data_IF_194950910405
#
_entry.id   IF_194950910405
#
_cell.length_a   1.000
_cell.length_b   1.000
_cell.length_c   1.000
_cell.angle_alpha   90.00
_cell.angle_beta   90.00
_cell.angle_gamma   90.00
#
_symmetry.space_group_name_H-M   'P 1'
#
loop_
_entity.id
_entity.type
_entity.pdbx_description
1 polymer ?
#
# COMPACT_ATOMS: atom_id res chain seq x y z
N UNK A 1 -10.47 -9.71 -4.14
CA UNK A 1 -9.07 -8.62 -2.94
C UNK A 1 -9.98 -8.74 -1.70
N UNK A 2 -9.32 -9.08 -0.48
CA UNK A 2 -9.41 -8.51 0.77
C UNK A 2 -9.23 -7.10 1.36
N UNK A 3 -10.06 -6.68 1.41
CA UNK A 3 -10.15 -4.95 1.62
C UNK A 3 -10.12 -4.87 3.17
N UNK A 4 -8.86 -4.21 3.77
CA UNK A 4 -8.39 -3.84 5.19
C UNK A 4 -8.28 -1.90 5.11
N UNK A 5 -8.67 -1.67 6.39
CA UNK A 5 -7.95 0.02 6.72
C UNK A 5 -6.89 -0.21 7.72
N UNK A 6 -5.62 0.70 7.60
CA UNK A 6 -4.46 0.60 7.60
C UNK A 6 -4.75 1.41 9.07
N UNK A 7 -4.05 0.50 10.47
CA UNK A 7 -4.21 1.26 11.40
C UNK A 7 -2.82 1.93 12.13
N UNK A 8 -2.14 2.75 10.89
CA UNK A 8 -0.95 3.69 11.07
C UNK A 8 -1.28 5.00 11.66
N UNK A 9 -2.78 4.97 11.41
CA UNK A 9 -3.73 6.16 11.71
C UNK A 9 -3.57 6.19 12.99
N UNK A 10 -3.63 5.54 13.86
CA UNK A 10 -3.77 5.42 15.27
C UNK A 10 -2.05 5.32 15.97
N UNK A 11 -2.02 6.25 17.45
CA UNK A 11 -0.59 6.73 17.52
C UNK A 11 -0.57 5.37 19.21
N UNK A 12 -1.05 4.39 18.74
CA UNK A 12 -0.69 3.14 20.19
C UNK A 12 0.52 2.40 19.37
N UNK A 13 1.15 2.20 20.21
CA UNK A 13 2.54 1.40 20.15
C UNK A 13 2.59 -0.22 21.31
N UNK A 14 2.02 0.03 21.95
CA UNK A 14 2.16 -0.68 23.11
C UNK A 14 0.78 -1.43 22.95
N UNK A 15 1.03 -3.15 23.47
CA UNK A 15 -0.25 -3.72 22.98
C UNK A 15 -1.64 -3.55 23.75
N UNK A 16 -1.33 -2.98 25.13
CA UNK A 16 -2.51 -2.36 25.76
C UNK A 16 -3.40 -1.44 25.24
N UNK A 17 -2.83 -0.60 24.48
CA UNK A 17 -3.12 1.08 23.92
C UNK A 17 -3.61 0.08 22.40
N UNK A 18 -2.70 -0.42 21.65
CA UNK A 18 -3.39 -1.61 20.34
C UNK A 18 -4.78 -1.84 20.55
N UNK A 19 -4.95 -2.73 21.86
CA UNK A 19 -6.02 -3.52 22.26
C UNK A 19 -7.47 -2.23 22.09
N UNK A 20 -7.39 -1.37 23.03
CA UNK A 20 -7.77 0.12 23.12
C UNK A 20 -8.26 0.76 21.86
N UNK A 21 -7.28 1.05 20.80
CA UNK A 21 -8.05 1.46 19.71
C UNK A 21 -8.42 0.63 18.66
N UNK A 22 -8.31 -0.62 18.84
CA UNK A 22 -9.40 -1.82 18.34
C UNK A 22 -10.67 -1.42 18.75
N UNK A 23 -11.24 -1.85 20.01
CA UNK A 23 -12.21 -1.35 20.67
C UNK A 23 -13.02 0.12 20.51
N UNK A 24 -12.06 1.10 20.57
CA UNK A 24 -12.64 2.78 20.76
C UNK A 24 -12.44 3.13 18.63
N UNK A 25 -11.69 2.66 17.94
CA UNK A 25 -12.13 3.50 16.46
C UNK A 25 -12.57 2.02 15.58
N UNK A 26 -11.22 0.79 15.36
CA UNK A 26 -12.34 -0.16 14.75
C UNK A 26 -13.46 -0.86 14.50
N UNK A 27 -13.57 -1.11 15.95
CA UNK A 27 -15.03 -1.59 16.18
C UNK A 27 -16.28 -1.31 15.84
N UNK A 28 -16.19 0.81 16.06
CA UNK A 28 -17.21 1.31 15.64
C UNK A 28 -17.09 1.83 14.36
N UNK A 29 -15.63 1.69 13.53
CA UNK A 29 -15.76 2.05 12.37
C UNK A 29 -16.49 0.71 11.32
N UNK A 30 -16.44 -0.61 11.98
CA UNK A 30 -16.95 -1.62 11.21
C UNK A 30 -18.47 -1.24 11.33
N UNK A 31 -19.20 -0.91 12.24
CA UNK A 31 -20.89 -0.53 12.77
C UNK A 31 -20.90 0.30 11.52
N UNK A 32 -20.63 1.64 11.55
CA UNK A 32 -20.91 2.81 11.28
C UNK A 32 -20.56 2.34 9.26
N UNK A 33 -19.72 1.42 9.07
CA UNK A 33 -19.66 1.04 7.90
C UNK A 33 -20.46 0.10 7.38
N UNK A 34 -21.16 -0.72 8.22
CA UNK A 34 -22.67 -1.91 7.98
C UNK A 34 -21.89 -3.14 7.76
N UNK A 35 -20.58 -3.66 8.21
CA UNK A 35 -19.74 -4.56 8.05
C UNK A 35 -20.15 -5.43 8.99
N UNK A 36 -20.36 -7.01 8.22
CA UNK A 36 -20.28 -8.23 9.78
C UNK A 36 -18.44 -8.42 10.27
N UNK A 37 -17.86 -8.12 9.43
CA UNK A 37 -16.44 -8.32 9.86
C UNK A 37 -16.03 -7.62 8.89
N UNK A 38 -14.85 -6.46 9.47
CA UNK A 38 -14.28 -5.35 9.19
C UNK A 38 -12.77 -6.35 8.96
N UNK A 39 -12.42 -6.35 7.72
CA UNK A 39 -10.27 -6.26 7.33
C UNK A 39 -9.69 -5.22 8.17
N UNK A 40 -8.40 -5.72 9.04
CA UNK A 40 -7.64 -4.41 9.84
C UNK A 40 -6.22 -4.52 9.27
N UNK A 41 -5.89 -3.63 8.54
CA UNK A 41 -4.49 -3.77 8.13
C UNK A 41 -3.34 -3.07 9.16
N UNK A 42 -2.90 -4.00 10.25
CA UNK A 42 -2.38 -3.51 11.34
C UNK A 42 -1.14 -2.94 11.56
N UNK A 43 -0.83 -2.03 11.71
CA UNK A 43 0.57 -1.07 12.17
C UNK A 43 1.07 -1.76 13.08
N UNK A 44 2.12 -2.16 12.86
CA UNK A 44 2.46 -3.18 14.04
C UNK A 44 4.27 -2.83 14.37
N UNK A 45 4.43 -1.59 15.10
CA UNK A 45 5.55 -1.18 16.27
C UNK A 45 6.60 -2.45 16.22
N UNK A 46 7.92 -2.40 16.24
CA UNK A 46 9.00 -3.30 16.62
C UNK A 46 8.59 -3.76 17.99
N UNK A 47 8.66 -2.65 18.77
CA UNK A 47 8.13 -3.11 20.64
C UNK A 47 6.90 -3.62 20.31
N UNK A 48 6.11 -4.10 19.96
CA UNK A 48 5.01 -4.40 20.08
C UNK A 48 5.08 -5.90 19.15
N UNK A 49 6.01 -5.74 18.19
CA UNK A 49 6.24 -6.79 17.58
C UNK A 49 7.08 -8.21 18.47
N UNK A 50 8.06 -7.77 18.69
CA UNK A 50 8.92 -8.03 19.89
C UNK A 50 8.29 -8.71 20.86
N UNK A 51 7.53 -7.88 21.50
CA UNK A 51 6.68 -8.89 22.47
C UNK A 51 5.41 -9.53 21.96
N UNK A 52 5.05 -9.49 20.96
CA UNK A 52 4.05 -10.58 20.67
C UNK A 52 4.61 -11.64 20.24
N UNK A 53 5.90 -11.62 19.29
CA UNK A 53 6.35 -12.76 19.08
C UNK A 53 6.98 -13.58 20.22
N UNK A 54 6.94 -12.98 20.80
CA UNK A 54 7.70 -13.66 22.50
C UNK A 54 6.58 -13.84 23.51
N UNK A 55 5.67 -13.71 23.07
CA UNK A 55 4.71 -14.09 23.97
C UNK A 55 3.51 -14.63 23.61
N UNK A 56 2.87 -15.97 23.69
CA UNK A 56 1.65 -16.56 23.09
C UNK A 56 0.36 -15.97 23.69
N UNK A 57 0.69 -15.75 25.29
CA UNK A 57 -0.63 -15.10 26.11
C UNK A 57 -1.02 -13.73 25.55
N UNK A 58 0.12 -12.73 25.34
CA UNK A 58 -0.38 -11.72 24.82
C UNK A 58 -0.64 -11.96 23.50
N UNK A 59 -0.65 -12.79 22.07
CA UNK A 59 -0.82 -13.05 20.94
C UNK A 59 -2.80 -13.31 21.07
N UNK A 60 -3.09 -14.15 22.37
CA UNK A 60 -4.16 -14.67 22.89
C UNK A 60 -4.88 -13.89 22.98
N UNK A 61 -4.42 -12.81 23.83
CA UNK A 61 -5.19 -11.58 23.96
C UNK A 61 -5.66 -10.58 22.91
N UNK A 62 -4.45 -10.44 22.01
CA UNK A 62 -4.94 -9.89 21.06
C UNK A 62 -5.86 -10.61 19.68
N UNK A 63 -6.24 -11.89 19.64
CA UNK A 63 -6.89 -12.52 19.26
C UNK A 63 -8.29 -12.22 19.91
N UNK A 64 -8.58 -12.77 20.59
CA UNK A 64 -9.88 -11.86 21.61
C UNK A 64 -10.45 -10.90 21.53
N UNK A 65 -9.72 -10.05 21.44
CA UNK A 65 -10.02 -8.97 21.20
C UNK A 65 -10.71 -8.88 19.60
N UNK A 66 -9.51 -9.31 18.60
CA UNK A 66 -10.21 -9.00 17.34
C UNK A 66 -11.54 -10.00 16.99
N UNK A 67 -11.51 -11.30 17.55
CA UNK A 67 -13.18 -12.28 17.55
C UNK A 67 -14.22 -11.08 18.18
N UNK A 68 -13.54 -11.28 18.99
CA UNK A 68 -15.45 -10.47 20.20
C UNK A 68 -15.45 -9.11 19.09
N UNK A 69 -14.46 -8.12 18.55
CA UNK A 69 -15.49 -7.35 17.63
C UNK A 69 -15.34 -7.36 16.26
N UNK A 70 -15.57 -8.90 15.87
CA UNK A 70 -15.93 -8.96 14.23
C UNK A 70 -14.77 -8.46 13.37
N UNK A 71 -13.03 -8.47 14.17
CA UNK A 71 -11.66 -8.00 13.15
C UNK A 71 -11.56 -9.01 12.79
N UNK A 72 -10.26 -8.79 11.50
CA UNK A 72 -9.86 -10.08 11.11
C UNK A 72 -8.54 -8.95 10.67
N UNK A 73 -6.95 -9.84 10.69
CA UNK A 73 -5.96 -9.42 10.50
C UNK A 73 -5.56 -10.20 9.08
N UNK A 74 -5.01 -9.86 8.62
CA UNK A 74 -4.90 -10.78 7.18
C UNK A 74 -3.67 -9.55 6.47
N UNK A 75 -3.28 -8.23 6.84
CA UNK A 75 -2.17 -7.66 6.44
C UNK A 75 -1.38 -6.92 7.94
N UNK A 76 -0.11 -6.77 7.15
CA UNK A 76 0.48 -6.16 8.49
C UNK A 76 0.98 -4.41 7.37
N UNK A 77 1.19 -3.58 8.21
CA UNK A 77 2.32 -2.44 7.80
C UNK A 77 3.41 -2.17 9.00
N UNK A 78 4.54 -2.66 8.16
CA UNK A 78 5.42 -3.09 8.84
C UNK A 78 6.68 -1.84 7.97
N UNK A 79 6.17 -0.50 7.78
CA UNK A 79 6.75 0.25 7.02
C UNK A 79 7.54 1.01 8.14
N UNK A 80 6.72 1.43 9.14
CA UNK A 80 7.31 2.52 10.18
C UNK A 80 7.57 1.41 11.41
N UNK A 81 8.89 1.56 11.82
CA UNK A 81 9.48 0.82 12.79
C UNK A 81 9.03 0.85 14.08
N UNK A 82 8.55 2.23 14.05
CA UNK A 82 7.59 3.31 15.32
C UNK A 82 8.44 4.80 15.25
N UNK A 83 7.51 5.47 16.56
CA UNK A 83 7.97 6.58 16.54
C UNK A 83 6.64 7.24 15.23
N UNK A 84 6.06 6.84 14.70
CA UNK A 84 5.43 7.39 13.24
C UNK A 84 4.48 8.45 13.94
N UNK A 85 4.03 8.71 15.15
CA UNK A 85 3.23 9.93 15.44
C UNK A 85 3.84 10.78 17.06
N UNK A 86 5.26 10.66 16.49
CA UNK A 86 6.14 11.85 17.30
C UNK A 86 5.82 13.40 16.62
N UNK A 87 6.04 14.18 17.23
CA UNK A 87 5.94 15.74 16.67
C UNK A 87 6.52 15.83 15.37
N UNK A 88 7.62 15.08 15.06
CA UNK A 88 8.25 15.28 14.15
C UNK A 88 8.61 14.19 13.65
N UNK A 89 7.93 13.58 12.65
CA UNK A 89 8.74 12.17 12.06
C UNK A 89 9.56 12.06 10.80
N UNK A 90 9.35 13.12 9.88
CA UNK A 90 10.14 13.13 8.41
C UNK A 90 11.17 12.05 7.89
N UNK A 91 12.32 12.17 8.22
CA UNK A 91 13.34 11.20 7.52
C UNK A 91 13.58 10.16 8.60
N UNK A 92 12.87 10.32 9.88
CA UNK A 92 13.00 8.56 11.05
C UNK A 92 12.21 7.62 10.86
N UNK A 93 11.24 7.83 9.59
CA UNK A 93 10.39 6.88 9.34
C UNK A 93 11.01 5.24 8.52
N UNK A 94 12.07 6.03 7.62
CA UNK A 94 13.11 5.25 7.02
C UNK A 94 14.24 4.56 7.63
N UNK A 95 14.29 5.10 8.99
CA UNK A 95 14.91 3.83 9.89
C UNK A 95 14.49 3.08 11.09
N UNK A 96 15.25 1.72 11.22
CA UNK A 96 16.11 1.31 10.50
C UNK A 96 16.01 0.84 9.17
N UNK A 97 17.17 0.94 8.64
CA UNK A 97 16.74 0.67 6.93
C UNK A 97 16.93 -0.86 6.96
N UNK A 98 17.11 -1.11 5.06
CA UNK A 98 17.14 -2.78 5.33
C UNK A 98 18.99 -3.28 4.88
N UNK A 99 19.80 -2.43 5.45
CA UNK A 99 21.24 -2.68 5.62
C UNK A 99 20.97 -2.67 6.76
N UNK A 100 20.39 -2.39 8.01
CA UNK A 100 20.42 -2.75 9.58
C UNK A 100 19.71 -4.18 9.72
N UNK A 101 20.23 -5.03 10.61
CA UNK A 101 20.07 -6.65 10.78
C UNK A 101 18.52 -6.37 12.05
N UNK A 102 18.29 -5.39 12.44
CA UNK A 102 17.21 -5.60 12.95
C UNK A 102 15.94 -4.70 12.15
N UNK A 103 15.47 -4.14 10.85
CA UNK A 103 14.79 -4.42 10.07
C UNK A 103 14.46 -5.89 9.70
N UNK A 104 15.20 -7.30 9.52
CA UNK A 104 15.23 -8.40 9.30
C UNK A 104 14.44 -8.87 10.00
N UNK A 105 14.97 -8.48 11.27
CA UNK A 105 14.19 -9.75 12.42
C UNK A 105 12.84 -8.41 13.23
N UNK A 106 12.85 -7.51 12.87
CA UNK A 106 11.38 -6.96 12.87
C UNK A 106 10.71 -7.97 12.02
N UNK A 107 10.77 -7.70 10.69
CA UNK A 107 10.28 -7.99 9.59
C UNK A 107 10.03 -9.64 9.98
N UNK A 108 10.62 -10.43 10.47
CA UNK A 108 10.31 -11.97 10.50
C UNK A 108 9.33 -11.82 12.10
N UNK A 109 9.68 -10.94 13.34
CA UNK A 109 8.95 -11.01 14.11
C UNK A 109 7.33 -10.97 13.92
N UNK A 110 7.53 -9.68 12.83
CA UNK A 110 5.93 -9.41 12.23
C UNK A 110 5.17 -10.33 11.63
N UNK A 111 5.74 -11.31 10.59
CA UNK A 111 5.66 -12.39 10.37
C UNK A 111 4.87 -13.62 11.13
N UNK A 112 5.85 -13.68 12.05
CA UNK A 112 5.37 -14.97 13.27
C UNK A 112 3.83 -14.21 13.81
N UNK A 113 3.82 -13.47 14.06
CA UNK A 113 2.73 -12.67 14.57
C UNK A 113 1.57 -13.15 13.38
N UNK A 114 1.90 -12.19 12.43
CA UNK A 114 0.44 -12.47 11.41
C UNK A 114 0.59 -14.13 11.03
N UNK A 115 1.11 -15.35 11.12
CA UNK A 115 0.79 -16.49 10.37
C UNK A 115 0.11 -17.00 11.61
N UNK A 116 -0.36 -16.18 12.82
CA UNK A 116 -1.25 -17.08 13.56
C UNK A 116 -2.28 -15.74 14.31
N UNK A 117 -2.28 -14.85 13.27
CA UNK A 117 -3.78 -14.39 13.61
C UNK A 117 -4.25 -14.17 12.30
N UNK A 118 -3.63 -15.18 10.86
CA UNK A 118 -3.90 -15.42 9.93
C UNK A 118 -5.67 -16.40 9.34
N UNK A 119 -6.77 -16.07 9.34
CA UNK A 119 -7.88 -16.96 8.81
C UNK A 119 -7.33 -18.10 8.15
N UNK A 120 -8.36 -18.99 8.28
CA UNK A 120 -7.79 -20.71 7.40
C UNK A 120 -7.64 -20.31 6.11
N UNK A 121 -6.53 -20.49 5.41
CA UNK A 121 -6.94 -21.13 3.94
C UNK A 121 -6.23 -19.45 3.09
N UNK A 122 -5.61 -18.56 3.94
CA UNK A 122 -5.57 -17.09 3.22
C UNK A 122 -4.19 -16.44 3.70
N UNK A 123 -3.28 -16.10 3.07
CA UNK A 123 -1.69 -15.74 3.25
C UNK A 123 -1.91 -14.36 3.14
N UNK A 124 -1.13 -13.95 4.69
CA UNK A 124 -0.87 -12.88 4.88
C UNK A 124 0.36 -12.04 4.05
N UNK A 125 0.24 -10.17 3.73
CA UNK A 125 0.99 -9.66 3.34
C UNK A 125 1.71 -8.87 4.60
N UNK A 126 3.09 -8.32 4.28
CA UNK A 126 3.49 -7.31 4.60
C UNK A 126 4.18 -6.15 4.21
N UNK A 127 3.69 -5.22 4.24
CA UNK A 127 4.66 -3.96 3.63
C UNK A 127 5.45 -3.29 4.43
N UNK A 128 6.86 -3.17 3.71
CA UNK A 128 8.06 -2.65 3.96
C UNK A 128 8.34 -1.59 3.47
N UNK A 129 9.12 -0.46 3.95
CA UNK A 129 9.99 0.39 3.45
C UNK A 129 11.05 0.16 1.78
N UNK A 130 11.44 0.99 1.32
CA UNK A 130 12.31 0.80 -0.57
C UNK A 130 13.50 0.54 0.21
N UNK A 131 13.93 0.00 0.86
CA UNK A 131 15.66 -0.08 1.22
C UNK A 131 15.42 1.40 2.79
N UNK A 132 15.73 2.38 1.84
CA UNK A 132 16.06 3.63 3.06
C UNK A 132 15.94 5.06 1.96
N UNK A 133 16.21 5.83 2.47
CA UNK A 133 16.26 7.35 2.26
C UNK A 133 17.27 7.09 1.14
N UNK A 134 17.28 7.75 0.15
CA UNK A 134 18.30 7.46 -1.11
C UNK A 134 19.72 8.02 -0.33
N UNK A 135 19.99 8.65 0.46
CA UNK A 135 21.24 9.21 0.80
C UNK A 135 21.11 9.57 2.30
N UNK A 136 22.14 9.61 3.27
CA UNK A 136 23.26 8.19 2.17
C UNK A 136 23.36 6.80 2.34
N UNK A 137 23.10 6.34 1.26
CA UNK A 137 23.38 5.26 0.76
C UNK A 137 24.35 4.25 -0.25
N UNK A 138 24.56 3.56 0.19
CA UNK A 138 26.23 3.09 -0.53
C UNK A 138 26.38 1.67 -1.10
N UNK A 139 27.09 1.45 -1.98
CA UNK A 139 26.92 -0.46 -2.37
C UNK A 139 27.61 -1.52 -1.26
N UNK A 140 27.98 -1.09 -0.44
CA UNK A 140 28.10 -2.02 1.05
C UNK A 140 26.56 -1.79 1.90
N UNK A 141 25.93 -0.79 1.65
CA UNK A 141 24.26 -1.11 2.72
C UNK A 141 23.34 -1.96 1.63
N UNK A 142 24.05 -1.65 0.05
CA UNK A 142 22.84 -2.66 -0.81
C UNK A 142 23.44 -3.91 -1.04
N UNK A 143 24.54 -4.61 -0.37
CA UNK A 143 24.86 -6.04 -0.74
C UNK A 143 24.00 -6.46 0.66
N UNK A 144 24.43 -5.31 1.75
CA UNK A 144 23.63 -5.31 3.13
C UNK A 144 21.92 -6.28 2.93
N UNK A 145 21.53 -5.08 2.53
CA UNK A 145 20.25 -5.22 1.95
C UNK A 145 19.96 -6.83 1.65
N UNK A 146 20.93 -6.67 0.05
CA UNK A 146 20.78 -8.06 -0.52
C UNK A 146 20.68 -9.35 0.39
N UNK A 147 21.41 -9.34 0.94
CA UNK A 147 21.58 -10.46 1.71
C UNK A 147 20.15 -10.48 2.75
N UNK A 148 20.00 -9.40 3.16
CA UNK A 148 18.58 -9.80 4.07
C UNK A 148 17.63 -10.15 3.68
N UNK A 149 17.73 -9.58 2.24
CA UNK A 149 16.02 -9.85 1.47
C UNK A 149 16.71 -11.73 0.94
N UNK A 150 17.17 -11.96 0.95
CA UNK A 150 17.82 -13.90 1.07
C UNK A 150 17.58 -14.49 2.56
N UNK A 151 18.27 -13.96 3.21
CA UNK A 151 17.65 -14.22 4.96
C UNK A 151 16.01 -14.34 5.19
N UNK A 152 15.44 -13.34 4.40
CA UNK A 152 13.79 -12.74 4.55
C UNK A 152 13.23 -13.70 3.66
N UNK A 153 13.63 -14.10 3.03
CA UNK A 153 12.68 -15.06 2.13
C UNK A 153 13.09 -16.97 2.50
N UNK A 154 14.28 -16.92 3.24
CA UNK A 154 14.92 -18.31 3.57
C UNK A 154 13.84 -18.44 5.05
N UNK A 155 13.68 -17.44 6.02
CA UNK A 155 12.87 -17.44 7.45
C UNK A 155 11.31 -17.17 6.51
N UNK A 156 10.97 -17.18 5.84
CA UNK A 156 9.23 -16.83 5.32
C UNK A 156 9.13 -18.44 5.25
N UNK A 157 9.98 -19.28 4.21
CA UNK A 157 9.58 -20.72 3.63
C UNK A 157 9.94 -21.31 5.09
N UNK A 158 10.71 -21.23 6.09
CA UNK A 158 10.67 -22.14 7.66
C UNK A 158 9.49 -22.05 8.33
N UNK A 159 8.83 -20.34 8.27
CA UNK A 159 7.86 -19.90 8.88
C UNK A 159 6.68 -21.24 7.64
N UNK A 160 6.72 -20.87 6.79
CA UNK A 160 5.27 -21.61 6.08
C UNK A 160 5.30 -23.43 6.31
N UNK A 161 6.74 -23.87 6.34
CA UNK A 161 6.88 -25.22 6.26
C UNK A 161 6.51 -25.34 7.89
N UNK A 162 6.72 -25.00 8.82
CA UNK A 162 6.51 -24.76 10.48
C UNK A 162 4.99 -25.04 10.79
N UNK A 163 4.27 -23.85 10.24
CA UNK A 163 2.88 -23.52 10.29
C UNK A 163 1.87 -23.49 9.30
N UNK A 164 2.13 -24.20 7.96
CA UNK A 164 1.65 -24.28 7.04
C UNK A 164 0.67 -22.58 6.21
N UNK A 165 1.15 -21.89 7.09
CA UNK A 165 0.72 -20.16 6.67
C UNK A 165 1.70 -19.62 5.99
N UNK A 166 1.20 -19.18 4.67
CA UNK A 166 1.80 -18.36 3.79
C UNK A 166 2.14 -16.22 3.95
N UNK A 167 3.24 -16.28 4.27
CA UNK A 167 3.15 -14.62 4.78
C UNK A 167 4.36 -14.52 3.25
N UNK A 168 3.92 -13.15 2.56
CA UNK A 168 4.57 -12.19 1.44
C UNK A 168 5.43 -11.04 2.25
N UNK A 169 5.96 -10.55 2.07
CA UNK A 169 6.59 -9.30 2.26
C UNK A 169 6.80 -8.61 1.05
N UNK A 170 6.05 -7.04 1.12
CA UNK A 170 6.05 -6.37 0.07
C UNK A 170 6.34 -5.14 -0.12
N UNK A 171 7.75 -4.74 -0.84
CA UNK A 171 8.61 -3.59 -0.89
C UNK A 171 7.58 -2.57 -1.82
N UNK A 172 7.54 -1.45 -1.07
CA UNK A 172 6.65 -0.11 -1.41
C UNK A 172 7.55 0.93 -1.59
N UNK A 173 7.73 1.07 -2.83
CA UNK A 173 8.40 2.19 -3.97
C UNK A 173 7.91 3.21 -3.45
N UNK A 174 8.81 4.34 -2.80
CA UNK A 174 8.58 5.79 -2.50
C UNK A 174 9.24 6.76 -3.01
N UNK A 175 8.39 7.77 -3.34
CA UNK A 175 9.45 8.96 -3.67
C UNK A 175 10.29 9.63 -2.80
N UNK A 176 11.27 9.37 -3.54
CA UNK A 176 12.67 10.04 -2.57
C UNK A 176 13.63 9.26 -1.90
N UNK A 177 13.11 7.65 -1.80
CA UNK A 177 13.99 6.60 -1.33
C UNK A 177 15.11 5.84 -2.26
N UNK A 178 15.29 4.86 -2.27
CA UNK A 178 16.29 4.16 -3.07
C UNK A 178 15.15 3.88 -4.20
N UNK A 179 14.88 3.17 -3.71
CA UNK A 179 13.68 2.30 -4.47
C UNK A 179 12.62 3.48 -4.56
N UNK A 180 12.76 4.68 -4.95
CA UNK A 180 11.93 5.52 -5.42
C UNK A 180 10.47 5.13 -6.33
N UNK A 181 10.70 4.50 -7.69
CA UNK A 181 9.67 4.04 -8.28
C UNK A 181 9.04 2.61 -8.43
N UNK A 182 8.39 2.09 -9.05
CA UNK A 182 7.60 0.99 -9.63
C UNK A 182 9.34 0.16 -10.31
N UNK A 183 9.28 0.75 -11.25
CA UNK A 183 10.70 0.66 -11.95
C UNK A 183 11.95 0.27 -11.20
N UNK A 184 12.33 0.93 -10.19
CA UNK A 184 13.53 0.66 -8.79
C UNK A 184 13.49 -0.40 -8.51
N UNK A 185 12.01 -0.56 -7.84
CA UNK A 185 11.86 -1.70 -7.46
C UNK A 185 11.52 -3.16 -8.20
N UNK A 186 11.14 -3.06 -9.20
CA UNK A 186 11.43 -4.52 -10.46
C UNK A 186 12.88 -4.73 -10.82
N UNK A 187 13.55 -3.77 -10.88
CA UNK A 187 14.90 -3.53 -11.28
C UNK A 187 15.66 -4.37 -10.43
N UNK A 188 15.10 -3.75 -8.96
CA UNK A 188 16.40 -4.15 -7.85
C UNK A 188 16.10 -5.85 -7.62
N UNK A 189 14.48 -6.03 -7.68
CA UNK A 189 14.04 -7.56 -7.19
C UNK A 189 14.20 -8.19 -8.41
N UNK A 190 14.70 -8.31 -9.32
CA UNK A 190 14.17 -9.14 -10.68
C UNK A 190 15.95 -9.38 -10.99
N UNK A 191 17.01 -8.62 -10.54
CA UNK A 191 18.16 -8.92 -9.97
C UNK A 191 18.31 -9.59 -9.15
N UNK A 192 18.07 -9.84 -8.05
CA UNK A 192 17.97 -10.67 -7.45
C UNK A 192 16.99 -12.00 -7.17
N UNK A 193 16.40 -12.58 -8.20
CA UNK A 193 15.15 -13.92 -8.41
C UNK A 193 15.90 -14.90 -8.82
N UNK A 194 16.94 -14.77 -9.49
CA UNK A 194 17.07 -15.68 -11.06
C UNK A 194 17.86 -16.64 -10.63
N UNK A 195 17.70 -17.82 -11.33
CA UNK A 195 18.82 -19.28 -10.81
C UNK A 195 20.33 -19.18 -11.02
N UNK A 196 20.95 -18.37 -11.22
CA UNK A 196 22.09 -17.98 -11.60
C UNK A 196 22.32 -16.94 -9.89
N UNK A 197 21.59 -16.62 -9.70
CA UNK A 197 21.93 -15.38 -8.38
C UNK A 197 22.48 -16.68 -7.15
N UNK A 198 24.04 -16.36 -6.56
CA UNK A 198 24.24 -17.28 -4.82
C UNK A 198 22.57 -17.15 -3.80
N UNK A 199 22.35 -18.62 -3.81
CA UNK A 199 21.55 -19.02 -2.66
C UNK A 199 21.33 -17.38 -1.36
N UNK A 200 22.46 -17.26 -1.33
CA UNK A 200 22.20 -16.26 0.16
C UNK A 200 22.50 -14.72 -0.32
N UNK A 201 22.25 -14.93 -1.63
CA UNK A 201 21.95 -13.20 -1.83
C UNK A 201 20.79 -13.17 -3.19
N UNK A 202 19.97 -14.59 -2.98
CA UNK A 202 18.50 -14.64 -3.84
C UNK A 202 17.22 -14.63 -3.01
N UNK A 203 16.81 -13.48 -3.48
CA UNK A 203 15.29 -12.95 -3.14
C UNK A 203 14.04 -14.35 -3.45
N UNK A 204 13.28 -14.82 -2.50
CA UNK A 204 12.46 -15.61 -3.37
C UNK A 204 11.41 -14.82 -3.82
N UNK A 205 10.85 -15.00 -4.72
CA UNK A 205 9.49 -14.41 -5.58
C UNK A 205 8.15 -14.93 -5.20
N UNK A 206 8.07 -15.99 -4.37
CA UNK A 206 7.34 -16.62 -3.65
C UNK A 206 6.92 -16.05 -2.57
N UNK A 207 7.61 -15.57 -1.75
CA UNK A 207 7.42 -14.43 -0.52
C UNK A 207 8.23 -12.96 -0.61
N UNK A 208 8.56 -12.65 -1.74
CA UNK A 208 8.78 -11.30 -1.77
C UNK A 208 8.30 -10.68 -2.92
N UNK A 209 7.60 -9.42 -3.10
CA UNK A 209 6.55 -9.00 -4.19
C UNK A 209 6.96 -7.54 -4.32
N UNK A 210 5.69 -6.92 -4.44
CA UNK A 210 5.42 -5.29 -4.58
C UNK A 210 4.73 -4.96 -4.00
N UNK A 211 4.38 -3.90 -2.90
CA UNK A 211 3.37 -3.06 -2.41
C UNK A 211 2.93 -1.97 -3.05
N UNK A 212 1.73 -1.74 -4.00
CA UNK A 212 1.48 -1.12 -4.81
C UNK A 212 1.40 0.65 -3.88
N UNK A 213 1.90 1.23 -3.66
CA UNK A 213 0.91 2.76 -2.72
C UNK A 213 0.52 3.37 -3.85
N UNK A 214 -0.71 3.72 -4.06
CA UNK A 214 -0.96 4.51 -4.99
C UNK A 214 -1.31 6.02 -5.38
N UNK A 215 -1.01 6.68 -4.00
CA UNK A 215 -0.32 7.97 -3.56
C UNK A 215 0.93 7.99 -4.61
N UNK A 216 1.98 6.88 -3.97
CA UNK A 216 3.66 7.09 -4.48
C UNK A 216 3.54 6.73 -6.41
N UNK A 217 2.61 5.84 -6.72
CA UNK A 217 2.23 5.62 -7.70
C UNK A 217 2.01 6.97 -8.95
N UNK A 218 1.04 8.04 -8.00
CA UNK A 218 0.50 8.57 -8.81
C UNK A 218 1.30 10.08 -8.67
N UNK A 219 2.17 10.15 -7.64
CA UNK A 219 3.59 11.18 -7.36
C UNK A 219 4.31 11.01 -8.16
N UNK A 220 4.88 10.09 -8.58
CA UNK A 220 5.67 9.42 -9.98
C UNK A 220 5.55 9.36 -11.30
N UNK A 221 3.85 10.06 -11.29
CA UNK A 221 3.46 10.49 -12.80
C UNK A 221 3.67 9.20 -13.36
N UNK A 222 3.61 8.26 -12.93
CA UNK A 222 3.68 6.11 -13.74
C UNK A 222 2.57 6.10 -14.78
N UNK A 223 1.28 7.16 -14.04
CA UNK A 223 0.40 6.66 -15.12
C UNK A 223 0.34 7.87 -16.55
N UNK A 224 1.02 8.79 -16.31
CA UNK A 224 1.18 9.65 -17.12
C UNK A 224 1.99 9.42 -18.55
N UNK A 225 3.24 8.64 -17.91
CA UNK A 225 4.53 8.05 -18.64
C UNK A 225 4.15 7.06 -19.31
N UNK A 226 3.82 5.87 -18.92
CA UNK A 226 4.27 4.27 -19.08
C UNK A 226 2.34 3.74 -19.22
N UNK A 227 1.56 4.53 -18.83
CA UNK A 227 0.45 4.15 -18.24
C UNK A 227 0.19 2.98 -16.56
N UNK A 228 -0.68 3.34 -16.29
CA UNK A 228 -1.07 2.41 -14.77
C UNK A 228 -0.57 0.90 -15.17
N UNK A 229 -1.56 0.09 -15.99
CA UNK A 229 -1.70 -1.11 -16.30
C UNK A 229 -0.19 -1.27 -17.04
N UNK A 230 0.66 -0.31 -17.70
CA UNK A 230 1.90 -1.03 -18.26
C UNK A 230 2.94 -1.03 -16.77
N UNK A 231 2.41 -0.31 -15.90
CA UNK A 231 3.22 -0.37 -15.00
C UNK A 231 3.44 -2.05 -14.02
N UNK A 232 1.96 -2.14 -13.85
CA UNK A 232 1.07 -3.18 -13.36
C UNK A 232 2.22 -4.69 -14.07
N UNK A 233 1.99 -4.67 -15.35
CA UNK A 233 2.28 -5.67 -16.03
C UNK A 233 3.90 -5.82 -15.83
N UNK A 234 5.07 -4.65 -15.91
CA UNK A 234 5.87 -4.32 -15.85
C UNK A 234 6.66 -5.59 -14.30
N UNK A 235 5.80 -5.83 -13.17
CA UNK A 235 5.93 -6.11 -12.41
C UNK A 235 6.04 -8.09 -12.59
N UNK A 236 4.70 -8.17 -13.12
CA UNK A 236 4.11 -9.19 -13.58
C UNK A 236 5.20 -10.15 -14.60
N UNK A 237 5.99 -9.03 -15.71
CA UNK A 237 6.71 -9.40 -16.63
C UNK A 237 7.96 -10.42 -16.43
N UNK A 238 8.33 -9.05 -15.28
CA UNK A 238 9.34 -9.63 -14.41
C UNK A 238 9.48 -10.93 -13.27
N UNK A 239 8.19 -11.58 -13.69
CA UNK A 239 8.28 -12.84 -12.52
C UNK A 239 7.69 -12.40 -10.98
N UNK A 240 7.82 -11.41 -10.98
CA UNK A 240 7.45 -10.81 -9.42
C UNK A 240 5.79 -10.35 -9.36
N UNK A 241 5.07 -10.39 -8.03
CA UNK A 241 3.69 -10.30 -7.71
C UNK A 241 3.46 -8.88 -7.57
N UNK A 242 2.01 -8.21 -7.47
CA UNK A 242 1.79 -7.34 -6.27
C UNK A 242 1.43 -8.31 -5.39
N UNK A 243 1.53 -7.87 -4.01
CA UNK A 243 1.35 -8.97 -3.11
C UNK A 243 0.73 -8.24 -2.37
N UNK A 244 0.15 -6.48 -2.24
CA UNK A 244 -0.82 -5.97 -1.22
C UNK A 244 -0.75 -4.13 -2.55
N UNK A 245 -1.83 -3.92 -2.06
CA UNK A 245 -1.85 -2.83 -2.61
C UNK A 245 -2.27 -1.77 -1.72
N UNK A 246 -1.46 0.00 -1.55
CA UNK A 246 -1.95 0.75 -0.45
C UNK A 246 -3.09 1.46 -1.10
N UNK A 247 -4.43 1.77 -1.06
CA UNK A 247 -5.40 2.51 -1.51
C UNK A 247 -5.31 3.90 -0.74
N UNK A 248 -4.80 4.52 -1.24
CA UNK A 248 -4.52 5.89 -1.08
C UNK A 248 -4.66 6.92 -2.11
N UNK A 249 -4.62 7.93 -2.46
CA UNK A 249 -5.01 9.40 -3.27
C UNK A 249 -3.49 10.39 -3.01
N UNK A 250 -3.09 11.02 -3.66
CA UNK A 250 -2.22 12.11 -3.64
C UNK A 250 -3.01 13.42 -4.37
N UNK A 251 -2.79 14.52 -3.79
CA UNK A 251 -2.92 15.41 -3.87
C UNK A 251 -2.47 16.28 -5.55
N UNK A 252 -2.99 16.75 -5.94
CA UNK A 252 -2.92 16.94 -7.75
C UNK A 252 -3.53 18.56 -7.77
N UNK A 253 -2.25 19.22 -7.90
CA UNK A 253 -1.81 20.48 -8.49
C UNK A 253 -1.91 21.10 -10.16
N UNK A 254 -2.70 21.35 -10.49
CA UNK A 254 -3.00 21.56 -12.13
C UNK A 254 -1.93 22.43 -12.62
N UNK A 255 -1.99 23.90 -12.30
CA UNK A 255 -1.26 24.60 -12.19
C UNK A 255 -0.74 25.38 -10.93
N UNK A 256 0.62 25.62 -10.54
CA UNK A 256 0.86 25.91 -9.58
C UNK A 256 1.82 27.24 -9.67
N UNK A 257 1.85 28.03 -10.71
CA UNK A 257 2.08 28.95 -10.83
C UNK A 257 1.17 29.80 -10.66
N UNK A 258 -0.26 29.36 -10.22
CA UNK A 258 -1.65 30.54 -9.97
C UNK A 258 -1.57 30.36 -8.24
N UNK A 259 -1.70 31.69 -7.85
CA UNK A 259 -1.29 31.98 -6.43
C UNK A 259 -2.38 31.48 -5.51
N UNK A 260 -3.47 31.52 -6.65
CA UNK A 260 -4.97 30.19 -5.38
C UNK A 260 -4.54 29.10 -5.85
N UNK A 261 -3.87 28.79 -6.34
CA UNK A 261 -3.26 27.25 -6.00
C UNK A 261 -2.19 26.53 -5.03
N UNK A 262 -1.45 27.56 -5.41
CA UNK A 262 -0.01 28.00 -4.69
C UNK A 262 -0.70 27.91 -3.03
N UNK A 263 -1.57 29.15 -2.89
CA UNK A 263 -2.06 29.04 -1.62
C UNK A 263 -2.75 27.55 -0.69
N UNK A 264 -3.62 27.45 -1.51
CA UNK A 264 -4.43 26.07 -1.54
C UNK A 264 -3.42 24.94 -0.51
N UNK A 265 -2.70 25.00 -1.51
CA UNK A 265 -1.70 23.30 -1.55
C UNK A 265 -1.02 23.72 -0.42
N UNK A 266 -0.29 25.16 -0.32
CA UNK A 266 0.35 25.45 1.22
C UNK A 266 -0.24 25.18 2.03
N UNK A 267 -1.50 25.16 2.20
CA UNK A 267 -2.51 24.67 3.53
C UNK A 267 -1.81 23.03 4.14
N UNK A 268 -1.64 22.45 3.26
CA UNK A 268 -1.14 21.33 3.64
C UNK A 268 0.11 20.86 4.09
N UNK A 269 1.20 21.83 4.09
CA UNK A 269 2.52 21.64 4.94
C UNK A 269 2.44 21.94 6.23
N UNK A 270 2.64 21.05 6.66
CA UNK A 270 2.95 20.25 8.24
C UNK A 270 4.37 19.92 8.64
N UNK A 271 4.69 19.93 9.75
CA UNK A 271 6.29 19.69 10.55
C UNK A 271 6.15 18.06 10.77
N UNK A 272 5.02 17.49 10.84
CA UNK A 272 4.97 15.83 11.45
C UNK A 272 5.74 14.84 9.97
N UNK A 273 5.09 15.00 9.38
CA UNK A 273 5.52 13.80 8.16
C UNK A 273 6.24 14.79 6.57
N UNK A 274 6.51 13.81 5.73
CA UNK A 274 7.51 14.64 4.52
C UNK A 274 6.56 14.35 3.28
N UNK A 275 6.73 15.56 2.93
CA UNK A 275 5.41 15.92 1.94
C UNK A 275 6.34 15.79 0.18
N UNK A 276 6.71 14.83 -0.26
CA UNK A 276 7.82 14.69 -1.90
C UNK A 276 6.86 15.27 -2.76
N UNK A 277 7.07 16.13 -3.49
CA UNK A 277 6.49 16.75 -4.62
C UNK A 277 7.13 16.72 -5.55
N UNK A 278 6.58 15.83 -6.94
CA UNK A 278 7.01 16.14 -8.32
C UNK A 278 6.39 16.99 -9.04
N UNK A 279 6.80 16.91 -10.33
CA UNK A 279 6.50 18.12 -11.15
C UNK A 279 6.70 17.61 -12.39
N UNK A 280 5.65 17.79 -13.28
CA UNK A 280 5.59 17.13 -14.22
C UNK A 280 5.72 18.07 -15.96
N UNK A 281 7.21 17.70 -16.91
CA UNK A 281 7.47 18.74 -17.56
C UNK A 281 6.81 18.72 -18.72
N UNK A 282 6.40 19.80 -19.51
CA UNK A 282 6.12 19.46 -20.76
C UNK A 282 6.76 18.48 -21.80
N UNK A 283 8.24 18.70 -21.35
CA UNK A 283 8.97 17.43 -22.07
C UNK A 283 8.83 15.70 -22.00
N UNK A 284 7.76 15.69 -20.14
CA UNK A 284 8.04 14.50 -20.06
C UNK A 284 8.69 14.35 -18.64
N UNK A 285 9.77 14.86 -18.62
CA UNK A 285 10.49 14.72 -17.30
C UNK A 285 9.52 14.88 -16.07
N UNK A 286 10.49 14.30 -14.99
CA UNK A 286 9.91 14.51 -13.49
C UNK A 286 10.94 15.24 -12.80
N UNK A 287 10.21 16.60 -12.27
CA UNK A 287 11.33 17.02 -11.50
C UNK A 287 10.49 16.61 -10.34
N UNK A 288 11.63 16.50 -9.10
CA UNK A 288 11.43 16.74 -7.41
C UNK A 288 11.98 17.62 -6.63
N UNK A 289 11.03 17.93 -5.51
CA UNK A 289 11.56 18.45 -3.95
C UNK A 289 11.10 17.50 -3.41
N UNK A 290 12.00 17.56 -2.38
CA UNK A 290 11.57 16.01 -1.13
C UNK A 290 10.57 16.77 0.01
N UNK A 291 10.64 18.09 0.09
CA UNK A 291 9.13 18.65 0.79
C UNK A 291 8.09 19.69 -0.14
N UNK A 292 7.01 19.36 0.48
CA UNK A 292 6.30 20.66 0.09
C UNK A 292 6.67 21.77 0.12
N UNK A 293 7.42 22.58 1.32
CA UNK A 293 7.47 23.81 1.67
C UNK A 293 9.02 24.10 1.01
N UNK A 294 10.12 23.13 0.30
CA UNK A 294 11.14 23.24 -0.49
C UNK A 294 10.91 23.35 -1.81
N UNK A 295 9.33 22.84 -2.47
CA UNK A 295 8.68 23.26 -3.69
C UNK A 295 8.29 24.72 -3.75
N UNK A 296 7.29 25.04 -2.37
CA UNK A 296 6.87 26.12 -2.94
C UNK A 296 7.95 27.06 -2.52
N UNK A 297 9.31 27.12 -1.98
CA UNK A 297 10.31 27.51 -1.84
C UNK A 297 11.08 27.84 -3.28
N UNK A 298 10.46 27.32 -4.24
CA UNK A 298 11.34 27.58 -5.35
C UNK A 298 12.19 26.43 -5.84
N UNK A 299 11.87 25.72 -5.24
CA UNK A 299 12.93 24.57 -5.77
C UNK A 299 12.56 23.56 -6.94
N UNK A 300 11.44 23.59 -7.27
CA UNK A 300 10.12 23.86 -8.75
C UNK A 300 9.86 24.63 -9.57
N UNK A 301 10.43 25.10 -10.59
CA UNK A 301 9.99 25.77 -11.77
C UNK A 301 8.39 26.16 -11.47
N UNK A 302 7.60 25.44 -11.16
CA UNK A 302 5.98 25.67 -11.41
C UNK A 302 5.51 25.61 -12.97
N UNK A 303 6.05 24.93 -13.79
CA UNK A 303 5.85 25.21 -15.28
C UNK A 303 4.96 24.25 -15.79
N UNK A 304 4.62 23.36 -14.53
CA UNK A 304 3.86 21.72 -15.17
C UNK A 304 3.50 21.24 -14.10
N UNK A 305 2.24 20.23 -14.26
CA UNK A 305 1.43 19.91 -12.58
C UNK A 305 2.49 19.58 -11.51
N UNK A 306 1.88 19.82 -10.25
CA UNK A 306 2.15 19.13 -9.49
C UNK A 306 1.09 17.71 -8.67
N UNK A 307 1.81 16.70 -8.40
CA UNK A 307 1.38 16.03 -7.21
C UNK A 307 1.74 15.93 -6.00
N UNK A 308 1.66 15.65 -4.97
CA UNK A 308 1.99 15.70 -3.62
C UNK A 308 1.71 14.77 -2.47
N UNK A 309 2.96 14.13 -2.04
CA UNK A 309 2.55 12.66 -1.40
C UNK A 309 2.07 13.42 -0.37
N UNK A 310 0.70 13.31 -0.49
CA UNK A 310 -0.04 13.75 0.91
C UNK A 310 -1.41 12.73 0.99
N UNK A 311 -1.67 11.64 1.67
CA UNK A 311 -3.14 10.93 1.89
C UNK A 311 -3.99 11.38 1.91
N UNK A 312 -4.97 12.28 0.61
CA UNK A 312 -6.24 12.26 0.87
C UNK A 312 -7.45 11.33 0.76
N UNK A 313 -8.03 11.45 1.60
CA UNK A 313 -9.46 10.48 1.98
C UNK A 313 -9.45 10.50 0.85
N UNK A 314 -10.05 9.02 0.52
CA UNK A 314 -10.48 8.35 -0.58
C UNK A 314 -11.95 8.88 -1.20
N UNK A 315 -12.85 8.98 -0.52
CA UNK A 315 -14.04 9.80 -0.39
C UNK A 315 -14.21 11.44 -0.64
N UNK A 316 -13.30 11.80 -0.85
CA UNK A 316 -12.99 13.49 -0.35
C UNK A 316 -12.55 13.97 -1.53
N UNK A 317 -12.97 14.77 -2.41
CA UNK A 317 -12.71 15.76 -3.82
C UNK A 317 -12.51 17.17 -2.87
N UNK A 318 -10.90 17.44 -2.80
CA UNK A 318 -10.28 18.43 -2.46
C UNK A 318 -11.11 19.88 -3.50
N UNK A 319 -11.41 20.47 -2.55
CA UNK A 319 -11.58 22.30 -2.90
C UNK A 319 -10.99 22.63 -4.25
N UNK A 320 -11.42 23.19 -5.40
CA UNK A 320 -10.58 23.52 -6.50
C UNK A 320 -9.71 24.71 -5.93
N UNK A 321 -8.83 24.95 -6.19
CA UNK A 321 -8.10 24.65 -7.32
C UNK A 321 -7.68 22.94 -7.72
N UNK A 322 -7.20 22.80 -6.30
CA UNK A 322 -6.78 21.11 -6.01
C UNK A 322 -7.96 19.81 -6.47
N UNK A 323 -6.82 18.96 -6.83
CA UNK A 323 -8.04 17.76 -6.77
C UNK A 323 -7.33 16.81 -6.65
N UNK A 324 -7.79 15.39 -6.20
CA UNK A 324 -7.33 13.81 -5.86
C UNK A 324 -6.93 13.38 -6.73
N UNK A 325 -6.08 12.08 -6.59
CA UNK A 325 -5.72 11.39 -7.75
C UNK A 325 -6.55 9.72 -7.45
N UNK A 326 -8.01 9.85 -7.51
CA UNK A 326 -8.61 8.63 -7.18
C UNK A 326 -8.65 7.82 -8.36
N UNK A 327 -8.59 8.65 -9.75
CA UNK A 327 -8.53 8.31 -11.21
C UNK A 327 -7.58 7.32 -11.22
N UNK A 328 -6.59 7.34 -10.78
CA UNK A 328 -5.01 6.58 -11.26
C UNK A 328 -5.29 5.32 -10.15
N UNK A 329 -5.67 5.87 -8.59
CA UNK A 329 -5.82 4.28 -7.63
C UNK A 329 -6.94 3.48 -8.49
N UNK A 330 -8.39 3.72 -9.14
CA UNK A 330 -9.07 2.83 -9.45
C UNK A 330 -8.53 2.19 -10.77
N UNK A 331 -7.74 2.86 -11.69
CA UNK A 331 -6.75 2.35 -12.81
C UNK A 331 -5.80 1.50 -12.22
N UNK A 332 -5.27 1.72 -10.94
CA UNK A 332 -4.40 0.88 -10.61
C UNK A 332 -4.99 -0.52 -9.89
N UNK A 333 -5.94 -0.99 -9.23
CA UNK A 333 -6.63 -1.80 -9.32
C UNK A 333 -7.43 -2.54 -9.82
N UNK A 334 -7.86 -1.93 -11.10
CA UNK A 334 -7.99 -2.90 -11.96
C UNK A 334 -6.98 -3.62 -12.84
N UNK A 335 -5.96 -2.71 -12.83
CA UNK A 335 -4.75 -3.57 -13.51
C UNK A 335 -4.02 -4.70 -12.90
N UNK A 336 -4.46 -4.57 -11.53
CA UNK A 336 -4.05 -5.33 -10.67
C UNK A 336 -4.95 -6.64 -10.93
N UNK A 337 -6.12 -6.27 -10.51
CA UNK A 337 -6.73 -7.19 -10.70
C UNK A 337 -6.49 -8.16 -12.08
N UNK A 338 -6.58 -7.43 -12.99
CA UNK A 338 -6.68 -8.06 -14.15
C UNK A 338 -5.16 -8.73 -14.29
N UNK A 339 -3.77 -8.64 -13.68
CA UNK A 339 -2.47 -9.26 -13.54
C UNK A 339 -2.75 -10.68 -13.45
N UNK A 340 -1.77 -11.50 -13.40
CA UNK A 340 -1.64 -12.90 -12.67
C UNK A 340 -1.39 -12.71 -11.03
N UNK A 341 -2.32 -13.38 -10.08
CA UNK A 341 -2.49 -13.52 -8.96
C UNK A 341 -2.88 -12.36 -8.13
N UNK A 342 -3.26 -11.39 -9.39
CA UNK A 342 -4.34 -10.08 -8.52
C UNK A 342 -4.85 -9.99 -7.11
N UNK A 343 -5.91 -10.78 -8.27
CA UNK A 343 -7.23 -11.15 -6.74
C UNK A 343 -6.78 -11.78 -5.34
N UNK A 344 -5.36 -12.58 -5.12
CA UNK A 344 -4.70 -12.40 -4.08
C UNK A 344 -4.17 -11.65 -3.30
N UNK A 345 -3.86 -10.67 -3.97
CA UNK A 345 -3.35 -9.01 -3.71
C UNK A 345 -4.46 -8.75 -2.59
N UNK A 346 -3.62 -8.12 -1.28
CA UNK A 346 -4.56 -7.44 -0.18
C UNK A 346 -4.88 -6.03 -0.54
N UNK A 347 -5.82 -5.05 -0.12
CA UNK A 347 -6.10 -4.29 -0.96
C UNK A 347 -6.20 -3.14 0.96
N UNK A 348 -5.39 -2.56 1.10
CA UNK A 348 -5.48 -1.45 3.00
C UNK A 348 -5.51 -0.11 2.59
N UNK A 349 -6.83 0.08 2.75
CA UNK A 349 -6.77 1.73 3.00
C UNK A 349 -5.96 2.34 3.73
N UNK A 350 -5.28 3.57 3.23
CA UNK A 350 -3.84 4.10 4.03
C UNK A 350 -4.51 5.42 4.11
N UNK A 351 -5.10 5.99 4.68
CA UNK A 351 -5.23 7.57 4.81
C UNK A 351 -4.44 8.19 6.62
N UNK A 352 -3.22 7.81 6.22
CA UNK A 352 -3.25 8.20 7.88
C UNK A 352 -2.61 10.30 8.20
N UNK A 353 -3.03 10.89 7.22
CA UNK A 353 -3.56 12.16 7.14
C UNK A 353 -4.41 12.73 8.12
N UNK A 354 -5.27 11.98 8.44
CA UNK A 354 -6.27 12.69 8.92
C UNK A 354 -6.29 13.72 10.41
N UNK A 355 -4.87 13.24 11.02
CA UNK A 355 -4.78 14.19 11.84
C UNK A 355 -3.94 15.64 11.62
N UNK A 356 -3.60 15.60 10.76
CA UNK A 356 -2.82 16.81 9.94
C UNK A 356 -3.62 17.06 8.67
N UNK A 357 -5.12 17.24 8.35
CA UNK A 357 -5.61 17.45 7.60
C UNK A 357 -5.88 19.21 7.63
N UNK A 358 -5.70 19.81 6.53
CA UNK A 358 -6.05 21.19 7.16
C UNK A 358 -7.85 21.71 7.33
N UNK A 359 -7.52 22.77 8.27
CA UNK A 359 -9.11 23.04 8.94
C UNK A 359 -9.79 23.26 8.04
N UNK A 360 -11.60 22.52 8.14
CA UNK A 360 -12.01 22.40 7.12
C UNK A 360 -12.01 21.71 5.63
N UNK A 361 -10.97 20.59 5.92
CA UNK A 361 -11.07 19.81 5.32
C UNK A 361 -11.62 18.46 5.24
N UNK A 362 -12.18 17.84 6.66
CA UNK A 362 -12.84 16.98 6.93
C UNK A 362 -13.67 17.66 7.98
N UNK A 363 -15.20 17.30 7.99
CA UNK A 363 -15.73 17.38 8.61
C UNK A 363 -16.77 16.85 9.77
N UNK A 364 -16.16 15.54 9.42
CA UNK A 364 -17.04 13.94 9.88
C UNK A 364 -15.69 13.36 11.06
N UNK A 365 -16.05 12.96 12.20
CA UNK A 365 -15.26 11.96 12.86
C UNK A 365 -14.11 11.19 12.19
N UNK A 366 -13.39 11.24 13.04
CA UNK A 366 -12.71 9.87 12.50
C UNK A 366 -13.02 8.51 12.11
N UNK A 367 -14.27 8.32 12.88
CA UNK A 367 -14.84 6.98 12.31
C UNK A 367 -15.79 6.73 11.70
N UNK A 368 -16.11 8.36 11.18
CA UNK A 368 -17.26 8.40 10.44
C UNK A 368 -16.40 8.25 8.86
N UNK A 369 -15.29 8.93 9.34
CA UNK A 369 -14.54 9.17 7.93
C UNK A 369 -14.23 7.82 7.34
N UNK A 370 -13.36 7.05 8.30
CA UNK A 370 -13.10 6.08 7.61
C UNK A 370 -14.03 4.43 6.96
N UNK A 371 -15.33 5.13 7.83
CA UNK A 371 -16.05 4.34 7.33
C UNK A 371 -16.42 4.64 5.84
N UNK A 372 -16.54 5.63 5.64
CA UNK A 372 -16.65 6.50 4.29
C UNK A 372 -15.41 5.85 3.05
N UNK A 373 -14.57 6.03 3.64
CA UNK A 373 -13.68 5.61 2.75
C UNK A 373 -13.78 3.88 2.44
N UNK A 374 -14.22 3.42 3.55
CA UNK A 374 -14.33 1.59 3.14
C UNK A 374 -15.46 1.50 2.49
N UNK A 375 -16.99 2.68 2.67
CA UNK A 375 -17.62 2.22 1.51
C UNK A 375 -17.27 2.75 0.15
N UNK A 376 -16.79 3.86 0.29
CA UNK A 376 -16.36 4.01 -1.07
C UNK A 376 -15.82 3.21 -1.66
N UNK A 377 -14.50 2.44 -0.70
CA UNK A 377 -13.56 1.32 -1.58
C UNK A 377 -14.48 0.52 -2.13
N UNK A 378 -14.90 -0.19 -0.86
CA UNK A 378 -16.17 -1.50 -1.60
C UNK A 378 -17.05 -1.37 -2.47
N UNK A 379 -17.70 -0.04 -2.92
CA UNK A 379 -18.72 0.56 -4.16
C UNK A 379 -17.57 0.83 -5.43
N UNK A 380 -15.94 1.22 -5.56
CA UNK A 380 -15.95 1.47 -6.47
C UNK A 380 -14.38 0.76 -6.83
N UNK A 381 -13.75 0.06 -6.01
CA UNK A 381 -12.86 -0.84 -6.04
C UNK A 381 -13.20 -2.42 -6.19
N UNK A 382 -14.52 -2.63 -5.80
CA UNK A 382 -15.18 -3.89 -6.12
C UNK A 382 -14.53 -5.12 -4.84
N UNK A 383 -13.84 -4.38 -4.20
CA UNK A 383 -12.85 -5.32 -2.91
C UNK A 383 -14.14 -5.44 -1.61
N UNK A 384 -13.83 -6.92 -0.91
CA UNK A 384 -14.23 -7.25 0.06
C UNK A 384 -13.61 -7.47 1.28
N UNK A 385 -14.52 -7.45 2.50
CA UNK A 385 -13.99 -8.09 4.21
C UNK A 385 -14.42 -8.75 4.01
N UNK A 386 -14.86 -10.00 3.25
CA UNK A 386 -15.25 -11.46 3.53
C UNK A 386 -14.34 -12.20 3.31
N UNK A 387 -13.65 -13.28 3.96
CA UNK A 387 -12.57 -14.29 3.50
C UNK A 387 -13.66 -15.28 2.87
N UNK A 388 -14.94 -15.43 2.74
CA UNK A 388 -15.40 -16.49 2.22
C UNK A 388 -16.00 -16.12 1.26
N UNK A 389 -16.45 -14.91 0.72
CA UNK A 389 -17.33 -14.23 -0.10
C UNK A 389 -15.48 -13.99 -1.23
N UNK A 390 -14.06 -13.92 -1.08
CA UNK A 390 -13.19 -13.90 -1.42
C UNK A 390 -12.53 -15.32 -2.23
N UNK A 391 -12.74 -16.15 -1.24
CA UNK A 391 -12.18 -17.79 -1.72
C UNK A 391 -13.58 -18.38 -3.10
N UNK A 392 -14.79 -18.15 -2.78
CA UNK A 392 -15.25 -18.18 -3.96
C UNK A 392 -15.43 -17.44 -5.12
N UNK A 393 -14.80 -16.47 -5.07
CA UNK A 393 -14.72 -15.57 -6.37
C UNK A 393 -13.48 -16.77 -7.08
N UNK A 394 -12.37 -16.84 -6.13
CA UNK A 394 -11.57 -17.78 -6.82
C UNK A 394 -11.81 -19.38 -7.85
N UNK A 395 -13.25 -19.99 -7.15
CA UNK A 395 -13.60 -20.83 -7.99
C UNK A 395 -14.76 -21.14 -8.50
N UNK A 396 -15.16 -19.99 -9.02
CA UNK A 396 -16.17 -19.80 -9.98
C UNK A 396 -15.03 -19.32 -11.64
N UNK A 397 -14.88 -20.60 -12.39
CA UNK A 397 -14.72 -20.16 -14.14
C UNK A 397 -14.84 -19.03 -14.52
N UNK A 398 -14.14 -18.14 -15.03
CA UNK A 398 -14.73 -17.08 -16.08
C UNK A 398 -16.03 -17.67 -16.89
N UNK A 399 -17.15 -16.47 -16.40
CA UNK A 399 -18.51 -16.79 -17.44
C UNK A 399 -18.05 -16.79 -18.61
N UNK A 400 -17.62 -17.74 -19.51
CA UNK A 400 -17.58 -17.63 -21.27
C UNK A 400 -18.75 -16.69 -21.78
N UNK A 401 -18.92 -16.50 -22.99
CA UNK A 401 -19.79 -15.56 -22.88
C UNK A 401 -21.17 -16.86 -23.17
N UNK A 402 -21.93 -15.80 -23.34
CA UNK A 402 -23.71 -17.04 -23.26
C UNK A 402 -23.82 -17.06 -24.75
N UNK A 403 -24.22 -18.67 -25.17
CA UNK A 403 -24.34 -18.79 -26.28
C UNK A 403 -25.59 -18.26 -26.83
N UNK A 404 -26.24 -17.19 -26.94
CA UNK A 404 -27.50 -16.31 -27.16
C UNK A 404 -26.94 -15.63 -28.20
N UNK A 405 -26.21 -14.89 -28.74
CA UNK A 405 -25.74 -13.62 -29.51
C UNK A 405 -25.78 -14.74 -31.27
N UNK A 406 -25.98 -15.90 -31.38
CA UNK A 406 -26.06 -16.46 -32.70
C UNK A 406 -27.05 -16.59 -33.09
N UNK A 407 -27.99 -15.87 -33.31
CA UNK A 407 -28.94 -16.38 -34.20
C UNK A 407 -29.58 -15.44 -35.17
N UNK A 408 -29.37 -14.55 -35.63
CA UNK A 408 -30.05 -13.34 -36.83
C UNK A 408 -29.25 -13.20 -38.12
N UNK A 409 -29.31 -14.01 -39.00
CA UNK A 409 -29.05 -13.72 -40.27
C UNK A 409 -29.85 -14.23 -41.07
N UNK A 410 -30.68 -13.21 -41.72
CA UNK A 410 -32.02 -13.65 -42.88
C UNK A 410 -31.71 -13.06 -43.79
N UNK A 411 -31.38 -14.08 -44.68
CA UNK A 411 -31.72 -13.35 -46.11
C UNK A 411 -31.11 -13.49 -47.30
N UNK A 412 -30.19 -14.39 -47.57
CA UNK A 412 -29.59 -14.20 -49.41
C UNK A 412 -31.00 -14.15 -49.96
N UNK A 413 -30.75 -12.71 -51.28
CA UNK A 413 -31.64 -12.73 -51.94
C UNK A 413 -30.65 -12.72 -53.69
N UNK A 414 -30.68 -14.02 -54.07
CA UNK A 414 -30.27 -14.00 -55.64
C UNK A 414 -31.10 -13.34 -56.43
N UNK A 415 -30.58 -12.40 -57.43
CA UNK A 415 -30.92 -11.99 -58.73
C UNK A 415 -29.91 -11.99 -59.90
N UNK A 416 -30.40 -12.58 -60.87
CA UNK A 416 -29.56 -12.82 -62.10
C UNK A 416 -29.37 -12.04 -63.04
N UNK A 417 -28.35 -10.96 -63.42
CA UNK A 417 -28.46 -10.91 -65.28
C UNK A 417 -26.68 -10.77 -65.46
#
# INVERSE_FOLDING_TARGET
>A
MLLSYCTNVHPAEHLDGVLDQLVRYAAPVREAAGLDVLGVGLWMPAVLAHRLAGSPDDRVRLRAVLDEHGLQVHTLNAFPYGGFHADVVKLDVYTPTWADPERLAYTLECAEVLAELLPDGVAGSISTLPLAWREPWTDADDDAATRAFAALGEGLRDLRERTGKVVRVAVEPEPGCVLDTVDDVVAWLAARTGPDVPADRRTDPEHVGVCLDTCHLAVSFADRRAGTAATVRRITDAGLRVVKVQASAALHVADPADDAARAAVGAFAEQRYIHQVRELTAAGDVLAADDLPDALGGALPAEGPWRVHFHVPLHHEPAAPLAATTDVLRAAVDAVRAAPHGDEAHLDVETYTWAVLPEGAATDSLVAGIAAELRWATTHLAATHDVAAARTAHTEPPSGPTADDAAADPGTTRRTA
#
